data_IF_030430636621
#
_entry.id   IF_030430636621
#
_cell.length_a   1.000
_cell.length_b   1.000
_cell.length_c   1.000
_cell.angle_alpha   90.00
_cell.angle_beta   90.00
_cell.angle_gamma   90.00
#
_symmetry.space_group_name_H-M   'P 1'
#
loop_
_entity.id
_entity.type
_entity.pdbx_description
1 polymer ?
#
# COMPACT_ATOMS: atom_id res chain seq x y z
N UNK A 1 11.99 9.10 -15.72
CA UNK A 1 12.93 8.61 -16.15
C UNK A 1 13.99 9.34 -15.30
N UNK A 2 14.81 8.75 -13.35
CA UNK A 2 15.56 9.79 -13.67
C UNK A 2 17.14 9.99 -14.19
N UNK A 3 17.60 10.92 -14.73
CA UNK A 3 19.12 11.12 -14.98
C UNK A 3 20.09 10.83 -14.19
N UNK A 4 19.99 11.68 -13.31
CA UNK A 4 21.17 11.60 -12.09
C UNK A 4 20.38 11.62 -10.89
N UNK A 5 21.54 10.86 -9.50
CA UNK A 5 20.73 11.30 -8.38
C UNK A 5 21.97 11.51 -7.83
N UNK A 6 21.92 12.52 -7.23
CA UNK A 6 23.03 13.50 -5.89
C UNK A 6 24.27 13.50 -6.60
N UNK A 7 24.35 14.09 -8.34
CA UNK A 7 25.70 14.07 -8.07
C UNK A 7 26.57 15.67 -7.90
N UNK A 8 25.47 16.68 -7.83
CA UNK A 8 25.85 18.00 -7.51
C UNK A 8 25.71 17.68 -5.57
N UNK A 9 26.57 17.56 -4.49
CA UNK A 9 26.29 17.69 -3.29
C UNK A 9 26.64 18.37 -2.79
N UNK A 10 27.51 19.74 -3.16
CA UNK A 10 28.48 20.81 -2.70
C UNK A 10 28.80 21.78 -3.51
N UNK A 11 28.68 22.86 -3.16
CA UNK A 11 29.05 24.04 -3.87
C UNK A 11 30.44 23.92 -5.09
N UNK A 12 31.45 23.25 -4.50
CA UNK A 12 32.57 22.70 -5.07
C UNK A 12 32.18 21.66 -6.63
N UNK A 13 31.39 20.80 -6.31
CA UNK A 13 31.06 20.46 -7.29
C UNK A 13 29.99 20.56 -8.25
N UNK A 14 29.68 21.36 -7.92
CA UNK A 14 28.25 22.89 -8.90
C UNK A 14 29.01 22.54 -10.38
N UNK A 15 30.03 22.70 -11.01
CA UNK A 15 30.15 22.57 -12.34
C UNK A 15 29.72 21.18 -13.11
N UNK A 16 29.50 19.99 -12.25
CA UNK A 16 28.59 18.88 -12.73
C UNK A 16 27.04 19.27 -13.78
N UNK A 17 26.53 20.53 -13.29
CA UNK A 17 25.27 20.79 -13.31
C UNK A 17 24.89 21.28 -15.14
N UNK A 18 25.80 21.48 -15.83
CA UNK A 18 25.90 21.41 -17.34
C UNK A 18 25.48 19.87 -17.87
N UNK A 19 26.39 19.17 -17.53
CA UNK A 19 26.63 17.76 -17.73
C UNK A 19 25.12 16.98 -17.64
N UNK A 20 24.38 17.11 -16.38
CA UNK A 20 23.06 16.64 -16.06
C UNK A 20 21.95 16.95 -17.30
N UNK A 21 22.22 18.97 -17.48
CA UNK A 21 21.18 19.08 -18.49
C UNK A 21 21.48 18.74 -19.63
N UNK A 22 22.95 18.19 -20.38
CA UNK A 22 22.97 17.82 -21.44
C UNK A 22 22.59 16.26 -21.21
N UNK A 23 22.41 15.56 -20.42
CA UNK A 23 21.67 13.95 -20.31
C UNK A 23 20.18 14.27 -20.28
N UNK A 24 20.00 15.25 -19.65
CA UNK A 24 18.30 15.46 -19.83
C UNK A 24 18.18 15.89 -21.01
N UNK A 25 18.74 16.64 -21.80
CA UNK A 25 18.31 16.90 -23.27
C UNK A 25 18.64 15.83 -23.96
N UNK A 26 19.78 14.47 -23.65
CA UNK A 26 19.79 13.61 -24.75
C UNK A 26 18.64 12.52 -24.59
N UNK A 27 18.29 12.72 -23.08
CA UNK A 27 17.10 11.75 -22.64
C UNK A 27 15.93 12.11 -23.48
N UNK A 28 15.56 13.19 -23.14
CA UNK A 28 14.26 13.65 -23.58
C UNK A 28 14.41 13.67 -25.34
N UNK A 29 15.24 13.87 -26.07
CA UNK A 29 15.50 13.42 -27.42
C UNK A 29 15.46 12.33 -28.03
N UNK A 30 15.62 11.75 -27.25
CA UNK A 30 16.06 10.15 -27.72
C UNK A 30 14.33 9.30 -27.00
N UNK A 31 13.24 9.48 -26.14
CA UNK A 31 12.05 9.50 -25.34
C UNK A 31 11.17 9.95 -26.30
N UNK A 32 11.91 11.28 -26.86
CA UNK A 32 10.47 12.01 -27.90
C UNK A 32 10.78 10.53 -29.60
N UNK A 33 11.93 10.64 -29.66
CA UNK A 33 12.01 9.71 -30.89
C UNK A 33 11.34 8.05 -31.04
N UNK A 34 10.89 7.80 -29.52
CA UNK A 34 10.31 6.48 -29.56
C UNK A 34 8.68 7.06 -29.37
N UNK A 35 8.32 8.06 -29.73
CA UNK A 35 6.57 8.50 -29.22
C UNK A 35 6.64 8.78 -28.32
N UNK A 36 7.66 8.31 -26.69
CA UNK A 36 7.38 8.17 -25.48
C UNK A 36 7.21 9.18 -24.59
N UNK A 37 6.50 9.54 -23.76
CA UNK A 37 5.89 11.03 -22.83
C UNK A 37 6.28 10.83 -21.63
N UNK A 38 7.39 9.46 -21.28
CA UNK A 38 7.87 9.48 -19.93
C UNK A 38 9.17 11.02 -19.42
N UNK A 39 8.08 11.25 -18.32
CA UNK A 39 8.75 12.72 -17.74
C UNK A 39 10.19 12.41 -17.13
N UNK A 40 11.36 13.21 -17.20
CA UNK A 40 12.74 13.11 -17.08
C UNK A 40 12.68 13.97 -16.19
N UNK A 41 13.32 13.40 -14.79
CA UNK A 41 13.83 13.87 -12.99
C UNK A 41 15.51 14.06 -13.31
N UNK A 42 15.75 14.63 -11.97
CA UNK A 42 16.84 14.43 -11.43
C UNK A 42 16.60 14.86 -9.91
N UNK A 43 17.60 14.02 -9.25
CA UNK A 43 17.24 13.59 -7.61
C UNK A 43 18.70 14.53 -7.06
N UNK A 44 18.03 15.41 -6.21
CA UNK A 44 19.30 16.17 -5.42
C UNK A 44 19.04 15.69 -3.90
N UNK A 45 20.12 16.26 -3.36
CA UNK A 45 20.10 15.70 -2.05
C UNK A 45 19.62 16.79 -1.31
N UNK A 46 19.27 17.08 0.14
CA UNK A 46 19.05 17.95 1.07
C UNK A 46 19.57 17.54 2.53
N UNK A 47 20.50 18.59 3.02
CA UNK A 47 21.57 17.95 4.24
C UNK A 47 20.36 18.54 4.94
N UNK A 48 20.70 18.37 6.63
CA UNK A 48 19.84 18.58 7.58
C UNK A 48 20.06 19.75 8.18
N UNK A 49 20.99 20.71 7.99
CA UNK A 49 21.21 22.05 8.44
C UNK A 49 20.99 22.85 7.95
N UNK A 50 20.06 23.43 6.92
CA UNK A 50 20.32 24.68 6.54
C UNK A 50 19.84 25.17 4.87
N UNK A 51 19.35 26.21 4.78
CA UNK A 51 19.57 26.61 3.89
C UNK A 51 20.75 26.65 2.56
N UNK A 52 20.89 25.71 2.14
CA UNK A 52 21.70 26.11 1.16
C UNK A 52 21.35 26.28 -0.53
N UNK A 53 21.75 27.51 -0.32
CA UNK A 53 21.29 28.77 -1.40
C UNK A 53 22.33 28.09 -2.63
N UNK A 54 22.88 26.86 -2.65
CA UNK A 54 23.62 26.34 -3.65
C UNK A 54 22.54 25.02 -4.04
N UNK A 55 21.60 24.56 -3.66
CA UNK A 55 20.64 23.77 -3.79
C UNK A 55 19.43 24.13 -4.08
N UNK A 56 19.21 25.77 -3.89
CA UNK A 56 17.94 26.45 -4.90
C UNK A 56 18.52 27.22 -5.70
N UNK A 57 19.98 27.29 -5.72
CA UNK A 57 20.35 27.85 -6.76
C UNK A 57 20.38 26.58 -8.37
N UNK A 58 20.88 25.40 -7.77
CA UNK A 58 20.64 24.48 -8.66
C UNK A 58 18.92 23.90 -9.08
N UNK A 59 18.71 24.26 -8.30
CA UNK A 59 17.07 23.74 -8.52
C UNK A 59 16.47 24.52 -9.65
N UNK A 60 16.96 26.01 -9.51
CA UNK A 60 16.55 27.19 -10.38
C UNK A 60 17.35 26.95 -12.07
N UNK A 61 18.50 26.36 -12.03
CA UNK A 61 19.50 25.93 -12.95
C UNK A 61 18.73 24.98 -14.15
N UNK A 62 18.72 23.41 -13.17
CA UNK A 62 17.59 22.95 -13.91
C UNK A 62 16.66 22.69 -14.24
N UNK A 63 15.81 24.12 -13.75
CA UNK A 63 14.16 24.06 -14.26
C UNK A 63 14.34 25.39 -14.80
N UNK A 64 14.94 26.05 -15.23
CA UNK A 64 15.06 27.27 -16.20
C UNK A 64 15.80 27.11 -17.63
N UNK A 65 15.37 28.17 -18.63
CA UNK A 65 15.54 28.25 -20.49
C UNK A 65 14.51 27.20 -20.70
N UNK A 66 14.62 26.32 -21.52
CA UNK A 66 13.97 25.59 -22.74
C UNK A 66 13.62 24.22 -22.26
N UNK A 67 12.46 23.67 -22.68
CA UNK A 67 11.47 22.88 -22.32
C UNK A 67 12.59 21.65 -22.14
N UNK A 68 12.97 21.51 -23.53
CA UNK A 68 14.58 20.62 -23.88
C UNK A 68 15.50 20.47 -22.92
N UNK A 69 15.63 21.32 -22.44
CA UNK A 69 16.76 21.36 -21.19
C UNK A 69 16.73 21.40 -20.01
N UNK A 70 15.36 21.27 -19.51
CA UNK A 70 14.94 21.85 -18.03
C UNK A 70 14.33 20.49 -17.45
N UNK A 71 14.72 19.98 -16.40
CA UNK A 71 13.44 19.02 -16.23
C UNK A 71 12.42 18.86 -16.46
N UNK A 72 11.58 17.81 -16.22
CA UNK A 72 10.29 17.57 -16.17
C UNK A 72 9.32 17.45 -14.54
N UNK A 73 10.37 16.90 -13.52
CA UNK A 73 10.45 16.83 -12.89
C UNK A 73 11.25 17.00 -11.70
N UNK A 74 11.80 17.97 -10.68
CA UNK A 74 12.33 18.16 -9.65
C UNK A 74 12.18 17.42 -8.65
N UNK A 75 13.08 16.75 -8.23
CA UNK A 75 13.50 15.52 -6.83
C UNK A 75 14.31 15.84 -5.68
N UNK A 76 13.64 15.36 -4.58
CA UNK A 76 14.74 15.68 -3.71
C UNK A 76 14.32 14.54 -2.13
N UNK A 77 15.93 14.49 -2.00
CA UNK A 77 16.19 13.34 -0.73
C UNK A 77 16.35 13.99 0.55
N UNK A 78 15.38 14.11 0.97
CA UNK A 78 15.39 14.43 2.16
C UNK A 78 14.61 13.52 3.61
N UNK A 79 15.86 13.55 4.77
CA UNK A 79 15.67 13.07 5.55
C UNK A 79 15.66 14.14 6.66
N UNK A 80 15.30 15.47 7.06
CA UNK A 80 15.11 16.27 7.95
C UNK A 80 14.25 16.27 8.62
N UNK A 81 13.17 15.19 8.38
CA UNK A 81 12.30 14.78 9.56
C UNK A 81 12.26 13.56 10.24
N UNK A 82 13.03 13.79 11.46
CA UNK A 82 13.27 12.75 12.43
C UNK A 82 12.25 12.54 13.69
N UNK A 83 12.22 11.37 13.73
CA UNK A 83 11.08 10.66 15.17
C UNK A 83 9.96 11.85 14.82
N UNK A 84 9.06 12.32 16.28
CA UNK A 84 8.39 12.97 16.47
C UNK A 84 8.42 14.29 15.99
N UNK A 85 9.42 15.08 15.05
CA UNK A 85 9.60 16.61 14.46
C UNK A 85 8.29 17.10 13.75
N UNK A 86 8.23 18.76 14.03
CA UNK A 86 7.56 19.43 13.61
C UNK A 86 7.81 20.23 12.38
N UNK A 87 6.81 20.51 11.58
CA UNK A 87 6.90 21.17 10.29
C UNK A 87 8.03 22.52 10.29
N UNK A 88 7.93 22.98 11.15
CA UNK A 88 8.93 24.32 11.68
C UNK A 88 10.32 23.60 11.66
N UNK A 89 10.53 22.62 12.88
CA UNK A 89 11.54 21.93 12.94
C UNK A 89 12.32 20.81 12.28
N UNK A 90 11.71 20.19 11.56
CA UNK A 90 12.19 19.54 10.35
C UNK A 90 12.57 19.95 9.12
N UNK A 91 12.71 21.39 8.79
CA UNK A 91 13.04 22.41 7.47
C UNK A 91 11.82 22.07 6.66
N UNK A 92 10.69 22.03 6.66
CA UNK A 92 9.98 21.55 6.22
C UNK A 92 9.23 22.73 5.22
N UNK A 93 9.24 24.07 6.46
CA UNK A 93 8.55 25.06 6.42
C UNK A 93 9.69 25.93 5.18
N UNK A 94 11.04 25.67 5.63
CA UNK A 94 11.50 26.02 4.85
C UNK A 94 11.91 25.68 3.22
N UNK A 95 11.70 24.30 3.31
CA UNK A 95 11.69 23.70 1.93
C UNK A 95 9.91 23.81 0.86
N UNK A 96 9.15 23.98 1.63
CA UNK A 96 7.71 24.53 1.13
C UNK A 96 7.94 26.12 0.10
N UNK A 97 9.05 27.22 0.93
CA UNK A 97 8.65 28.43 0.92
C UNK A 97 9.82 28.21 -0.47
N UNK A 98 11.00 27.74 -0.42
CA UNK A 98 11.98 27.58 -1.32
C UNK A 98 11.67 27.43 -2.46
N UNK A 99 10.77 25.95 -2.23
CA UNK A 99 10.28 25.03 -3.73
C UNK A 99 8.57 25.64 -4.50
N UNK A 100 8.20 26.72 -3.61
CA UNK A 100 6.84 27.27 -3.85
C UNK A 100 6.50 27.71 -5.23
N UNK A 101 7.83 28.40 -6.03
CA UNK A 101 8.37 28.99 -7.23
C UNK A 101 8.56 28.37 -8.21
N UNK A 102 8.90 27.40 -7.96
CA UNK A 102 9.04 26.10 -9.12
C UNK A 102 8.26 25.71 -10.12
N UNK A 103 8.89 25.93 -11.63
CA UNK A 103 8.29 25.95 -12.78
C UNK A 103 7.87 24.63 -13.69
N UNK A 104 8.16 23.58 -12.39
CA UNK A 104 7.80 21.85 -12.63
C UNK A 104 7.51 21.49 -11.13
N UNK A 105 7.08 20.07 -11.45
CA UNK A 105 6.11 19.54 -10.11
C UNK A 105 7.65 18.99 -9.28
N UNK A 106 7.39 19.03 -7.90
CA UNK A 106 8.78 18.96 -6.94
C UNK A 106 8.27 18.12 -6.10
N UNK A 107 8.69 16.90 -5.60
CA UNK A 107 8.43 15.67 -4.81
C UNK A 107 9.74 15.42 -3.93
N UNK A 108 9.25 14.40 -2.62
CA UNK A 108 10.52 13.52 -1.92
C UNK A 108 10.68 12.66 -2.64
N UNK A 109 11.81 12.18 -3.72
CA UNK A 109 12.40 10.83 -4.15
C UNK A 109 12.78 10.01 -3.05
N UNK A 110 13.64 10.84 -1.85
CA UNK A 110 13.72 10.08 -0.82
C UNK A 110 12.99 10.78 0.58
N UNK A 111 12.07 10.00 1.76
CA UNK A 111 11.96 10.57 2.71
C UNK A 111 12.09 9.02 3.90
N UNK A 112 12.13 9.17 5.28
CA UNK A 112 12.21 8.07 6.39
C UNK A 112 13.37 8.59 6.90
N UNK A 113 13.41 9.00 7.89
CA UNK A 113 15.38 9.45 8.68
C UNK A 113 14.78 8.04 9.81
N UNK A 114 16.27 7.68 10.09
CA UNK A 114 16.20 6.93 11.32
C UNK A 114 16.87 7.23 11.96
N UNK A 115 17.41 8.62 12.06
CA UNK A 115 18.34 8.92 13.68
C UNK A 115 17.47 9.34 14.58
N UNK A 116 18.06 8.89 15.63
CA UNK A 116 17.08 9.03 17.10
C UNK A 116 16.45 8.03 16.92
N UNK A 117 15.55 7.09 16.54
CA UNK A 117 14.74 6.62 16.61
C UNK A 117 15.29 4.77 16.07
N UNK A 118 15.90 4.98 15.32
CA UNK A 118 16.51 3.54 14.59
C UNK A 118 15.00 3.43 13.41
N UNK A 119 15.92 1.91 12.52
CA UNK A 119 15.01 1.73 11.24
C UNK A 119 13.78 1.19 11.47
N UNK A 120 13.20 0.42 12.36
CA UNK A 120 11.99 -0.13 13.10
C UNK A 120 11.57 0.61 14.22
N UNK A 121 11.64 1.98 14.17
CA UNK A 121 10.82 2.16 15.59
C UNK A 121 10.32 4.21 14.33
N UNK A 122 10.59 4.10 13.38
CA UNK A 122 9.92 5.38 12.98
C UNK A 122 8.71 5.75 12.79
N UNK A 123 8.50 6.85 12.97
CA UNK A 123 7.36 7.34 13.77
C UNK A 123 6.75 7.77 12.34
N UNK A 124 6.83 7.68 11.09
CA UNK A 124 6.30 8.35 9.56
C UNK A 124 5.46 9.75 10.39
N UNK A 125 6.22 10.47 10.71
CA UNK A 125 5.24 11.90 11.01
C UNK A 125 5.41 12.82 9.98
N UNK A 126 6.29 12.95 9.14
CA UNK A 126 6.40 12.92 8.08
C UNK A 126 5.60 13.11 6.84
N UNK A 127 4.60 11.93 7.19
CA UNK A 127 3.78 11.28 6.00
C UNK A 127 2.48 12.44 6.06
N UNK A 128 1.97 12.41 7.20
CA UNK A 128 1.04 13.53 7.58
C UNK A 128 1.32 14.79 7.27
N UNK A 129 2.69 15.72 7.29
CA UNK A 129 2.85 16.56 7.19
C UNK A 129 3.27 17.04 5.62
N UNK A 130 3.32 15.72 4.58
CA UNK A 130 3.98 16.20 3.16
C UNK A 130 2.22 15.82 2.46
N UNK A 131 0.92 14.93 3.25
CA UNK A 131 -0.21 15.23 2.80
C UNK A 131 -0.58 16.12 3.36
N UNK A 132 -0.31 17.34 3.81
CA UNK A 132 -1.29 18.28 4.30
C UNK A 132 -0.48 19.52 4.09
N UNK A 133 -1.55 20.70 3.96
CA UNK A 133 -0.79 22.11 3.56
C UNK A 133 -0.12 22.48 4.83
N UNK A 134 1.06 22.98 4.50
CA UNK A 134 1.17 23.66 3.39
C UNK A 134 1.74 22.59 2.00
N UNK A 135 2.53 21.89 2.69
CA UNK A 135 3.66 20.69 1.37
C UNK A 135 2.56 20.20 0.20
N UNK A 136 1.47 20.14 0.33
CA UNK A 136 0.58 19.64 -0.55
C UNK A 136 0.51 20.93 -1.67
N UNK A 137 0.75 22.29 -1.62
CA UNK A 137 0.93 23.40 -2.33
C UNK A 137 1.42 23.36 -3.08
N UNK A 138 2.89 22.52 -2.97
CA UNK A 138 4.19 22.79 -3.39
C UNK A 138 5.02 21.54 -3.76
N UNK A 139 4.84 20.45 -3.03
CA UNK A 139 4.99 19.20 -3.35
C UNK A 139 4.17 18.74 -4.03
N UNK A 140 4.63 17.23 -4.67
CA UNK A 140 3.70 15.94 -5.39
C UNK A 140 3.68 14.81 -4.71
N UNK A 141 3.95 14.91 -3.18
CA UNK A 141 4.17 13.38 -2.23
C UNK A 141 5.40 13.23 -2.10
N UNK A 142 5.46 11.85 -2.11
CA UNK A 142 6.97 11.44 -2.22
C UNK A 142 7.38 9.40 -1.87
N UNK A 143 8.37 9.23 -2.20
CA UNK A 143 9.00 8.08 -1.98
C UNK A 143 9.73 7.66 -0.61
N UNK A 144 8.92 6.19 0.26
CA UNK A 144 10.12 6.19 1.28
C UNK A 144 10.78 5.87 0.88
N UNK A 145 11.90 6.08 1.96
CA UNK A 145 13.43 4.74 1.51
C UNK A 145 13.54 4.07 3.08
N UNK A 146 13.58 3.01 2.75
CA UNK A 146 13.58 2.15 1.60
C UNK A 146 13.18 0.80 2.18
N UNK A 147 12.24 -0.01 0.71
CA UNK A 147 11.92 -0.92 1.09
C UNK A 147 12.65 -2.46 1.69
N UNK A 148 13.95 -2.84 1.15
CA UNK A 148 14.81 -4.05 1.98
C UNK A 148 15.82 -3.70 2.25
N UNK A 149 16.34 -4.27 3.84
CA UNK A 149 17.57 -3.92 4.05
C UNK A 149 18.71 -3.18 3.36
N UNK A 150 19.52 -3.12 4.11
CA UNK A 150 20.61 -2.42 3.50
C UNK A 150 21.64 -3.47 3.65
N UNK A 151 22.95 -4.37 2.69
CA UNK A 151 23.43 -4.84 3.25
C UNK A 151 25.03 -3.99 3.90
N UNK A 152 24.96 -2.90 3.47
CA UNK A 152 25.85 -2.31 4.63
C UNK A 152 25.82 -0.87 4.71
N UNK A 153 26.00 -0.12 5.84
CA UNK A 153 25.72 1.14 6.28
C UNK A 153 24.86 1.42 7.23
N UNK A 154 24.08 2.58 6.95
CA UNK A 154 23.01 3.23 7.81
C UNK A 154 21.61 2.42 7.41
N UNK A 155 20.93 1.41 8.13
CA UNK A 155 19.60 0.57 7.78
C UNK A 155 18.42 1.31 7.56
N UNK A 156 17.86 1.85 6.05
CA UNK A 156 16.15 2.02 6.22
C UNK A 156 15.38 0.72 5.37
N UNK A 157 15.83 -0.26 6.12
CA UNK A 157 14.59 -1.12 5.29
C UNK A 157 13.40 -0.81 6.03
N UNK A 158 12.29 -1.29 5.23
CA UNK A 158 10.43 -1.44 5.82
C UNK A 158 11.23 -2.60 6.59
N UNK A 159 11.22 -3.99 5.72
CA UNK A 159 11.41 -4.84 5.71
C UNK A 159 12.86 -5.43 6.55
N UNK A 160 12.62 -7.04 7.44
CA UNK A 160 13.77 -7.53 7.87
C UNK A 160 13.61 -8.75 6.74
N UNK A 161 14.60 -9.08 6.06
CA UNK A 161 14.56 -10.65 5.46
C UNK A 161 15.59 -11.05 6.49
N UNK A 162 15.10 -12.12 6.54
CA UNK A 162 15.77 -13.42 7.47
C UNK A 162 15.47 -14.56 6.95
N UNK A 163 16.27 -14.89 6.35
CA UNK A 163 16.74 -16.55 5.23
C UNK A 163 15.40 -17.00 5.45
N UNK A 164 14.33 -17.30 4.76
CA UNK A 164 13.16 -17.75 4.51
C UNK A 164 11.71 -17.41 4.99
N UNK A 165 12.05 -16.30 5.75
CA UNK A 165 10.73 -15.14 6.26
C UNK A 165 11.09 -13.74 5.88
N UNK A 166 10.06 -13.40 5.03
CA UNK A 166 9.50 -12.16 5.06
C UNK A 166 8.78 -11.65 6.31
N UNK A 167 9.18 -11.27 7.35
CA UNK A 167 8.79 -10.66 8.33
C UNK A 167 8.56 -8.97 8.07
N UNK A 168 7.19 -8.80 8.02
CA UNK A 168 6.57 -7.11 7.78
C UNK A 168 6.39 -6.70 9.78
N UNK A 169 6.89 -5.97 9.77
CA UNK A 169 6.83 -5.92 11.39
C UNK A 169 5.39 -4.84 11.18
N UNK A 170 5.23 -4.19 10.12
CA UNK A 170 4.23 -3.06 9.87
C UNK A 170 2.77 -3.31 8.98
N UNK A 171 2.71 -4.57 7.95
CA UNK A 171 2.24 -4.42 6.87
C UNK A 171 1.30 -5.67 7.01
N UNK A 172 0.04 -6.38 7.48
CA UNK A 172 -0.44 -7.24 7.34
C UNK A 172 -0.99 -7.48 6.00
N UNK A 173 -0.22 -8.11 5.45
CA UNK A 173 -0.09 -8.57 3.97
C UNK A 173 0.28 -10.28 4.01
N UNK A 174 -0.72 -11.00 3.67
CA UNK A 174 -0.52 -12.47 3.57
C UNK A 174 0.06 -12.85 1.74
N UNK A 175 1.04 -14.04 2.37
CA UNK A 175 1.52 -14.34 0.88
C UNK A 175 1.12 -15.23 0.39
N UNK A 176 -0.30 -16.15 0.76
CA UNK A 176 -1.60 -16.71 -0.10
C UNK A 176 -2.16 -15.30 -0.70
N UNK A 177 -2.15 -15.70 -2.13
CA UNK A 177 -2.68 -15.10 -2.96
C UNK A 177 -4.31 -16.11 -2.95
N UNK A 178 -5.30 -15.11 -4.10
CA UNK A 178 -6.37 -15.13 -3.90
C UNK A 178 -6.49 -15.93 -5.47
N UNK A 179 -7.19 -17.55 -5.59
CA UNK A 179 -7.61 -17.93 -6.36
C UNK A 179 -8.03 -17.08 -7.57
N UNK A 180 -7.45 -17.29 -9.14
CA UNK A 180 -7.45 -16.65 -10.41
C UNK A 180 -9.21 -17.06 -10.46
N UNK A 181 -9.91 -15.25 -10.50
CA UNK A 181 -11.36 -15.69 -11.03
C UNK A 181 -11.85 -16.55 -12.54
N UNK A 182 -12.61 -17.05 -11.83
CA UNK A 182 -13.02 -18.15 -13.00
C UNK A 182 -14.38 -17.95 -12.97
N UNK A 183 -15.08 -17.15 -14.46
CA UNK A 183 -16.55 -16.51 -14.70
C UNK A 183 -17.43 -17.61 -14.69
N UNK A 184 -16.48 -18.75 -15.52
CA UNK A 184 -17.75 -20.08 -16.03
C UNK A 184 -17.93 -20.58 -14.78
N UNK A 185 -16.82 -21.25 -13.50
CA UNK A 185 -16.91 -21.79 -12.12
C UNK A 185 -18.65 -20.54 -11.43
N UNK A 186 -18.38 -19.19 -11.69
CA UNK A 186 -19.06 -18.33 -10.95
C UNK A 186 -20.50 -18.53 -11.68
N UNK A 187 -20.73 -18.70 -12.84
CA UNK A 187 -21.83 -18.56 -13.71
C UNK A 187 -22.90 -20.19 -13.90
N UNK A 188 -22.08 -21.11 -13.50
CA UNK A 188 -22.27 -22.59 -13.31
C UNK A 188 -22.65 -22.61 -12.16
N UNK A 189 -22.42 -21.95 -11.05
CA UNK A 189 -23.26 -21.98 -9.49
C UNK A 189 -24.20 -21.29 -9.47
N UNK A 190 -24.12 -20.14 -9.82
CA UNK A 190 -25.08 -19.22 -9.96
C UNK A 190 -26.65 -19.93 -10.43
N UNK A 191 -26.31 -20.37 -12.07
CA UNK A 191 -27.47 -21.14 -12.33
C UNK A 191 -28.00 -22.40 -11.89
N UNK A 192 -26.94 -22.80 -11.16
CA UNK A 192 -27.51 -24.45 -10.59
C UNK A 192 -27.73 -24.24 -8.99
N UNK A 193 -27.31 -23.60 -8.22
CA UNK A 193 -27.25 -23.17 -7.10
C UNK A 193 -28.12 -22.22 -6.53
N UNK A 194 -28.62 -20.97 -7.13
CA UNK A 194 -28.72 -19.73 -6.25
C UNK A 194 -30.36 -19.70 -6.13
N UNK A 195 -30.93 -19.77 -4.75
CA UNK A 195 -32.65 -19.98 -4.95
C UNK A 195 -33.19 -18.41 -4.82
N UNK A 196 -31.63 -17.44 -4.76
CA UNK A 196 -32.63 -15.87 -4.73
C UNK A 196 -31.55 -15.29 -5.39
N UNK A 197 -32.52 -14.30 -6.18
CA UNK A 197 -31.95 -13.75 -7.50
C UNK A 197 -31.93 -12.39 -7.71
N UNK A 198 -30.86 -11.33 -7.66
CA UNK A 198 -31.11 -9.96 -7.61
C UNK A 198 -31.89 -9.45 -9.11
N UNK A 199 -32.75 -8.88 -8.85
CA UNK A 199 -32.91 -8.00 -9.86
C UNK A 199 -32.23 -7.10 -11.12
N UNK A 200 -32.22 -6.97 -12.08
CA UNK A 200 -31.26 -6.36 -13.07
C UNK A 200 -30.57 -5.16 -12.85
N UNK A 201 -31.12 -4.43 -12.30
CA UNK A 201 -31.48 -2.89 -11.52
C UNK A 201 -30.41 -2.90 -10.38
N UNK A 202 -30.59 -3.90 -9.86
CA UNK A 202 -29.92 -4.18 -8.47
C UNK A 202 -28.73 -4.45 -8.42
N UNK A 203 -28.41 -5.64 -9.55
CA UNK A 203 -26.91 -6.60 -9.87
C UNK A 203 -25.98 -5.52 -9.98
N UNK A 204 -26.19 -4.73 -11.45
CA UNK A 204 -25.37 -3.52 -11.99
C UNK A 204 -24.97 -2.40 -10.76
N UNK A 205 -25.66 -2.17 -8.87
CA UNK A 205 -25.59 -1.24 -8.63
C UNK A 205 -24.60 -1.65 -7.39
N UNK A 206 -23.76 -0.89 -7.35
CA UNK A 206 -22.50 -0.74 -6.11
C UNK A 206 -23.25 -0.47 -5.13
N UNK A 207 -23.91 0.96 -4.87
CA UNK A 207 -24.36 0.77 -3.63
C UNK A 207 -25.31 -0.18 -3.07
N UNK A 208 -26.61 -0.36 -3.69
CA UNK A 208 -27.23 -1.41 -3.50
C UNK A 208 -26.70 -2.65 -3.24
N UNK A 209 -25.50 -3.24 -4.28
CA UNK A 209 -24.84 -4.34 -3.29
C UNK A 209 -24.04 -4.71 -2.39
N UNK A 210 -23.52 -3.45 -1.70
CA UNK A 210 -22.99 -3.48 -0.52
C UNK A 210 -24.11 -3.03 0.70
N UNK A 211 -25.07 -2.60 0.33
CA UNK A 211 -26.31 -2.36 1.69
C UNK A 211 -26.61 -4.02 1.35
N UNK A 212 -27.39 -4.93 0.45
CA UNK A 212 -27.58 -6.33 0.15
C UNK A 212 -26.61 -7.04 1.33
N UNK A 213 -24.97 -6.91 0.80
CA UNK A 213 -24.47 -7.74 1.12
C UNK A 213 -24.56 -7.61 2.79
N UNK A 214 -24.80 -6.60 3.66
CA UNK A 214 -24.50 -6.58 4.68
C UNK A 214 -25.61 -6.72 5.31
N UNK A 215 -26.65 -6.62 4.86
CA UNK A 215 -28.24 -6.94 5.20
C UNK A 215 -28.10 -8.45 5.38
N UNK A 216 -27.52 -9.39 4.27
CA UNK A 216 -28.04 -11.43 4.09
C UNK A 216 -26.92 -11.63 5.12
N UNK A 217 -25.74 -11.04 5.29
CA UNK A 217 -24.77 -11.49 6.07
C UNK A 217 -25.27 -11.41 8.14
N UNK A 218 -25.52 -9.65 8.18
CA UNK A 218 -26.72 -9.89 9.06
C UNK A 218 -27.20 -11.35 9.48
N UNK A 219 -28.67 -11.39 8.52
CA UNK A 219 -29.27 -12.17 8.64
C UNK A 219 -29.08 -13.57 8.60
N UNK A 220 -28.24 -13.73 8.12
CA UNK A 220 -27.35 -15.41 7.80
C UNK A 220 -26.65 -15.45 9.28
N UNK A 221 -25.86 -14.61 10.25
CA UNK A 221 -25.38 -14.49 11.50
C UNK A 221 -26.61 -14.91 12.86
N UNK A 222 -27.38 -14.22 12.46
CA UNK A 222 -28.43 -14.35 13.56
C UNK A 222 -29.64 -15.79 13.56
N UNK A 223 -28.88 -16.72 12.32
CA UNK A 223 -29.47 -18.26 12.35
C UNK A 223 -28.29 -18.88 12.29
N UNK A 224 -27.06 -18.76 12.82
CA UNK A 224 -25.88 -19.13 12.48
C UNK A 224 -24.81 -19.45 11.46
N UNK A 225 -25.34 -19.08 10.15
CA UNK A 225 -24.89 -18.94 9.26
C UNK A 225 -23.86 -17.85 9.24
N UNK A 226 -23.13 -18.36 8.02
CA UNK A 226 -21.76 -17.49 7.45
C UNK A 226 -21.69 -16.82 6.10
N UNK A 227 -20.89 -15.78 6.28
CA UNK A 227 -20.22 -15.05 4.68
C UNK A 227 -19.47 -15.38 4.54
N UNK A 228 -18.31 -16.07 5.41
CA UNK A 228 -17.36 -16.50 5.23
C UNK A 228 -16.94 -16.72 3.65
N UNK A 229 -17.63 -17.75 3.41
CA UNK A 229 -17.51 -18.45 1.49
C UNK A 229 -17.69 -17.07 0.60
N UNK A 230 -17.88 -15.93 0.72
CA UNK A 230 -17.68 -14.98 0.31
C UNK A 230 -16.82 -13.73 0.59
N UNK A 231 -16.34 -14.16 1.68
CA UNK A 231 -15.15 -12.87 2.14
C UNK A 231 -14.14 -13.36 1.78
N UNK A 232 -13.26 -12.15 1.59
CA UNK A 232 -12.02 -12.02 1.25
C UNK A 232 -10.81 -11.18 2.07
N UNK A 233 -9.96 -11.74 2.51
CA UNK A 233 -9.15 -11.45 3.64
C UNK A 233 -8.28 -11.28 3.62
N UNK A 234 -7.21 -10.38 3.06
CA UNK A 234 -5.67 -10.11 1.90
C UNK A 234 -4.64 -10.22 3.19
N UNK A 235 -5.09 -10.00 4.14
CA UNK A 235 -4.46 -10.18 5.99
C UNK A 235 -3.90 -11.23 6.12
N UNK A 236 -4.33 -12.29 6.32
CA UNK A 236 -5.04 -13.33 6.88
C UNK A 236 -4.66 -14.50 5.49
N UNK A 237 -4.91 -13.93 4.70
CA UNK A 237 -4.62 -15.18 3.47
C UNK A 237 -5.84 -16.04 3.06
N UNK A 238 -6.82 -15.59 3.94
CA UNK A 238 -8.47 -16.58 3.77
C UNK A 238 -9.25 -15.96 2.48
N UNK A 239 -9.55 -16.62 1.44
CA UNK A 239 -10.55 -15.97 0.52
C UNK A 239 -11.47 -17.50 0.59
N UNK A 240 -12.58 -17.20 0.65
CA UNK A 240 -14.08 -18.51 0.15
C UNK A 240 -13.92 -18.46 -1.11
N UNK A 241 -14.38 -19.98 -0.69
CA UNK A 241 -14.84 -20.46 -2.14
C UNK A 241 -15.81 -19.62 -3.40
N UNK A 242 -16.02 -18.76 -2.68
CA UNK A 242 -16.63 -17.52 -3.68
C UNK A 242 -16.65 -16.40 -3.94
N UNK A 243 -15.41 -16.02 -3.23
CA UNK A 243 -14.65 -14.36 -3.18
C UNK A 243 -14.63 -14.06 -4.33
N UNK A 244 -13.61 -14.98 -5.64
CA UNK A 244 -13.12 -13.66 -6.79
C UNK A 244 -14.58 -13.78 -7.60
N UNK A 245 -16.05 -14.52 -7.23
CA UNK A 245 -17.50 -13.84 -8.20
C UNK A 245 -17.55 -13.13 -7.93
N UNK A 246 -18.48 -12.13 -9.20
CA UNK A 246 -18.78 -11.05 -9.03
C UNK A 246 -19.33 -10.22 -7.68
N UNK A 247 -19.27 -9.21 -7.45
CA UNK A 247 -19.88 -8.39 -6.27
C UNK A 247 -21.78 -8.91 -6.35
N UNK A 248 -22.41 -8.75 -7.06
CA UNK A 248 -23.63 -8.82 -7.65
C UNK A 248 -23.81 -10.66 -7.13
N UNK A 249 -23.06 -11.56 -8.14
CA UNK A 249 -22.60 -12.93 -7.18
C UNK A 249 -22.79 -13.58 -6.06
N UNK A 250 -21.64 -12.86 -5.80
CA UNK A 250 -21.36 -12.36 -3.83
C UNK A 250 -22.68 -12.38 -2.69
N UNK A 251 -23.35 -11.85 -3.34
CA UNK A 251 -24.68 -11.17 -3.01
C UNK A 251 -25.84 -11.96 -2.85
N UNK A 252 -25.98 -12.75 -4.15
CA UNK A 252 -26.99 -13.48 -4.64
C UNK A 252 -26.32 -15.03 -3.90
N UNK A 253 -25.60 -15.24 -3.39
CA UNK A 253 -24.76 -16.41 -3.07
C UNK A 253 -25.38 -16.45 -1.25
N UNK A 254 -25.39 -15.17 -0.66
CA UNK A 254 -25.67 -14.82 0.71
C UNK A 254 -27.06 -14.59 0.55
N UNK A 255 -28.07 -14.29 0.06
CA UNK A 255 -29.51 -14.48 -0.19
C UNK A 255 -30.00 -15.99 -0.44
N UNK A 256 -29.35 -16.64 -1.37
CA UNK A 256 -29.83 -17.61 -1.58
C UNK A 256 -29.24 -18.58 -0.25
N UNK A 257 -28.56 -18.67 0.63
CA UNK A 257 -28.42 -19.35 1.73
C UNK A 257 -28.96 -19.00 2.88
N UNK A 258 -29.18 -17.52 3.01
CA UNK A 258 -30.43 -17.18 4.12
C UNK A 258 -32.04 -17.89 3.75
N UNK A 259 -32.08 -17.66 2.21
CA UNK A 259 -33.53 -17.97 2.33
C UNK A 259 -33.66 -19.46 2.19
N UNK A 260 -32.66 -20.37 2.03
CA UNK A 260 -32.37 -21.66 2.41
C UNK A 260 -32.53 -21.78 4.00
N UNK A 261 -31.82 -21.28 4.86
CA UNK A 261 -31.94 -21.62 6.04
C UNK A 261 -33.46 -20.99 6.22
N UNK A 262 -34.27 -20.38 6.38
CA UNK A 262 -35.55 -19.69 6.49
C UNK A 262 -36.61 -21.17 5.85
N UNK A 263 -36.28 -22.02 5.39
CA UNK A 263 -37.17 -22.88 4.25
C UNK A 263 -37.62 -22.65 3.41
N UNK A 264 -37.30 -21.68 2.75
CA UNK A 264 -37.74 -20.83 1.49
C UNK A 264 -39.11 -20.12 2.09
N UNK A 265 -38.91 -19.24 3.11
CA UNK A 265 -39.55 -18.31 3.43
C UNK A 265 -39.82 -17.22 2.09
N UNK A 266 -40.97 -16.89 1.75
CA UNK A 266 -41.55 -16.18 0.61
C UNK A 266 -41.02 -14.33 0.52
N UNK A 267 -41.44 -14.42 2.52
CA UNK A 267 -40.56 -12.79 2.38
C UNK A 267 -38.51 -12.69 2.54
N UNK A 268 -38.74 -13.88 2.71
CA UNK A 268 -36.65 -13.84 3.20
C UNK A 268 -36.18 -13.68 1.40
N UNK A 269 -36.37 -13.48 0.75
CA UNK A 269 -35.85 -13.47 -0.88
C UNK A 269 -36.30 -12.04 -1.29
N UNK A 270 -37.19 -12.02 -0.43
CA UNK A 270 -37.57 -10.07 -0.84
C UNK A 270 -36.67 -8.82 -0.72
N UNK A 271 -35.62 -8.86 0.17
CA UNK A 271 -34.68 -7.50 0.08
C UNK A 271 -34.99 -6.35 -0.57
N UNK A 272 -35.97 -5.68 0.59
CA UNK A 272 -36.67 -4.89 -0.17
C UNK A 272 -37.16 -4.68 -1.73
N UNK A 273 -37.62 -5.86 -2.24
CA UNK A 273 -38.04 -6.00 -3.86
C UNK A 273 -36.73 -5.63 -4.54
N UNK A 274 -35.69 -5.97 -3.85
CA UNK A 274 -34.01 -5.85 -5.26
C UNK A 274 -33.86 -7.43 -5.77
N UNK A 275 -34.87 -8.22 -5.23
CA UNK A 275 -34.42 -9.89 -5.37
C UNK A 275 -35.77 -10.54 -5.51
N UNK A 276 -35.77 -11.92 -6.59
CA UNK A 276 -36.79 -12.56 -6.74
C UNK A 276 -36.38 -13.87 -6.34
N UNK A 277 -37.45 -15.18 -5.77
CA UNK A 277 -36.92 -16.17 -5.43
C UNK A 277 -36.54 -17.16 -6.86
N UNK A 278 -36.13 -18.05 -6.90
CA UNK A 278 -36.23 -19.23 -7.98
C UNK A 278 -35.97 -20.18 -7.04
N UNK A 279 -36.62 -21.63 -7.93
CA UNK A 279 -36.92 -22.61 -6.98
C UNK A 279 -35.10 -23.12 -7.65
N UNK A 280 -34.13 -23.49 -6.69
CA UNK A 280 -32.77 -23.88 -6.87
C UNK A 280 -32.79 -26.02 -7.41
N UNK A 281 -32.22 -26.20 -8.93
CA UNK A 281 -32.21 -27.49 -9.10
C UNK A 281 -31.27 -28.10 -7.65
N UNK A 282 -30.16 -27.96 -7.46
CA UNK A 282 -29.55 -28.31 -6.07
C UNK A 282 -29.06 -27.95 -5.50
N UNK A 283 -28.60 -28.30 -3.77
CA UNK A 283 -28.33 -27.46 -2.74
C UNK A 283 -26.62 -26.72 -3.25
N UNK A 284 -26.40 -25.50 -2.29
CA UNK A 284 -25.50 -24.87 -2.76
C UNK A 284 -24.30 -25.44 -2.81
N UNK A 285 -23.83 -26.34 -2.30
CA UNK A 285 -22.44 -27.09 -1.69
C UNK A 285 -22.46 -28.43 -3.08
N UNK A 286 -23.43 -28.87 -3.06
CA UNK A 286 -23.19 -30.16 -4.38
C UNK A 286 -23.18 -29.29 -5.94
N UNK A 287 -23.73 -28.04 -5.45
CA UNK A 287 -23.69 -27.76 -7.32
C UNK A 287 -22.37 -26.63 -7.23
N UNK A 288 -21.79 -26.23 -6.24
CA UNK A 288 -20.52 -25.77 -6.46
C UNK A 288 -19.35 -26.75 -6.34
N UNK A 289 -19.28 -28.33 -5.70
CA UNK A 289 -18.74 -29.13 -6.12
C UNK A 289 -18.51 -29.92 -7.52
N UNK A 290 -20.17 -29.88 -8.21
CA UNK A 290 -20.09 -30.38 -9.18
C UNK A 290 -19.65 -29.23 -10.78
N UNK A 291 -19.79 -27.91 -10.13
CA UNK A 291 -19.56 -27.00 -11.03
C UNK A 291 -18.02 -26.84 -11.03
N UNK A 292 -16.99 -26.84 -9.83
CA UNK A 292 -15.74 -27.15 -9.84
C UNK A 292 -14.98 -27.91 -10.08
N UNK A 293 -15.98 -29.07 -10.48
CA UNK A 293 -15.44 -30.03 -11.17
C UNK A 293 -15.19 -30.26 -12.88
N UNK A 294 -16.03 -29.24 -13.51
CA UNK A 294 -15.85 -28.90 -14.55
C UNK A 294 -15.24 -27.39 -14.95
N UNK A 295 -15.02 -26.59 -13.74
CA UNK A 295 -14.25 -25.30 -14.11
C UNK A 295 -13.63 -25.08 -12.88
N UNK A 296 -12.43 -26.01 -12.90
CA UNK A 296 -11.88 -25.75 -11.58
C UNK A 296 -10.79 -24.45 -11.41
N UNK A 297 -10.87 -23.77 -9.79
CA UNK A 297 -9.54 -22.87 -9.83
C UNK A 297 -8.21 -23.48 -9.44
N UNK A 298 -7.44 -22.43 -9.88
CA UNK A 298 -6.10 -22.16 -9.26
C UNK A 298 -5.76 -21.31 -8.84
N UNK A 299 -4.01 -20.39 -8.63
CA UNK A 299 -3.79 -19.54 -8.41
C UNK A 299 -2.67 -19.51 -9.99
N UNK A 300 -3.45 -18.89 -11.06
CA UNK A 300 -2.02 -18.78 -12.56
C UNK A 300 -1.34 -17.07 -11.84
N UNK A 301 -0.30 -17.47 -11.80
CA UNK A 301 0.89 -16.53 -12.16
C UNK A 301 1.33 -16.25 -12.77
N UNK A 302 1.18 -14.99 -13.71
CA UNK A 302 1.71 -14.86 -15.28
C UNK A 302 3.63 -15.17 -15.12
N UNK A 303 3.33 -16.23 -15.77
CA UNK A 303 5.02 -17.08 -16.47
C UNK A 303 5.51 -15.38 -17.07
N UNK A 304 6.98 -14.70 -16.58
CA UNK A 304 7.67 -14.19 -18.25
C UNK A 304 7.30 -14.90 -19.35
N UNK A 305 6.95 -13.74 -20.51
CA UNK A 305 6.82 -14.72 -21.51
C UNK A 305 7.98 -15.27 -22.33
N UNK A 306 8.34 -16.18 -22.14
CA UNK A 306 9.69 -17.03 -22.92
C UNK A 306 10.10 -18.63 -22.42
N UNK A 307 9.08 -19.56 -21.74
CA UNK A 307 9.46 -20.47 -21.19
C UNK A 307 8.19 -21.71 -21.70
N UNK A 308 7.80 -22.35 -23.02
CA UNK A 308 6.62 -23.71 -22.95
C UNK A 308 7.69 -24.73 -21.91
N UNK A 309 7.27 -25.00 -21.25
CA UNK A 309 7.47 -25.71 -20.14
C UNK A 309 5.94 -26.15 -19.02
N UNK A 310 4.94 -26.75 -19.74
CA UNK A 310 4.30 -27.40 -18.92
C UNK A 310 4.55 -28.35 -17.51
N UNK A 311 4.23 -27.42 -16.62
CA UNK A 311 4.63 -28.01 -15.22
C UNK A 311 3.47 -27.50 -14.24
N UNK A 312 3.24 -28.64 -13.69
CA UNK A 312 1.76 -28.81 -12.99
C UNK A 312 1.51 -27.40 -12.10
N UNK A 313 0.18 -26.95 -12.24
CA UNK A 313 -0.44 -25.88 -10.89
C UNK A 313 -0.01 -26.38 -9.64
N UNK A 314 0.72 -25.99 -8.91
CA UNK A 314 0.72 -26.52 -7.40
C UNK A 314 -0.89 -25.99 -6.86
N UNK A 315 -1.54 -27.05 -6.77
CA UNK A 315 -3.02 -26.52 -5.85
C UNK A 315 -2.83 -26.57 -4.00
N UNK A 316 -3.14 -25.49 -4.10
CA UNK A 316 -3.55 -25.07 -2.35
C UNK A 316 -4.89 -25.68 -2.07
N UNK A 317 -5.07 -26.20 -1.21
CA UNK A 317 -6.03 -26.97 -1.21
C UNK A 317 -6.79 -26.09 -0.10
N UNK A 318 -8.28 -25.87 -0.87
CA UNK A 318 -9.63 -25.56 0.11
C UNK A 318 -9.28 -25.87 1.72
N UNK A 319 -9.55 -24.82 2.55
CA UNK A 319 -9.78 -25.31 3.75
C UNK A 319 -11.68 -25.37 3.86
N UNK A 320 -12.05 -26.49 4.47
CA UNK A 320 -13.79 -26.08 4.29
C UNK A 320 -13.95 -26.17 5.84
N UNK A 321 -14.92 -24.81 6.02
CA UNK A 321 -15.34 -24.12 6.94
C UNK A 321 -15.20 -25.29 8.14
N UNK A 322 -15.30 -24.77 9.61
CA UNK A 322 -15.56 -26.20 10.46
C UNK A 322 -16.66 -25.97 10.96
N UNK A 323 -17.57 -26.88 10.74
CA UNK A 323 -18.73 -27.01 11.87
C UNK A 323 -18.42 -27.10 13.31
N UNK A 324 -19.46 -25.84 14.21
CA UNK A 324 -19.79 -25.72 15.11
C UNK A 324 -20.16 -26.28 15.81
N UNK A 325 -18.83 -26.96 17.11
CA UNK A 325 -19.17 -27.63 18.41
C UNK A 325 -18.16 -26.75 19.24
N UNK A 326 -18.83 -26.33 20.17
CA UNK A 326 -18.59 -25.09 21.10
C UNK A 326 -17.50 -25.86 22.39
N UNK A 327 -16.57 -24.68 22.61
CA UNK A 327 -16.49 -24.89 24.19
C UNK A 327 -15.90 -24.30 24.47
N UNK A 328 -16.38 -23.21 25.69
CA UNK A 328 -15.99 -22.30 27.09
C UNK A 328 -14.81 -21.51 26.38
N UNK A 329 -14.97 -20.39 26.62
CA UNK A 329 -14.23 -19.24 27.54
C UNK A 329 -13.59 -19.56 28.84
N UNK A 330 -11.89 -19.40 29.05
CA UNK A 330 -12.02 -18.41 30.29
C UNK A 330 -11.14 -17.13 30.30
N UNK A 331 -12.75 -16.39 30.95
CA UNK A 331 -11.93 -15.27 31.48
C UNK A 331 -10.74 -15.15 31.83
N UNK A 332 -10.08 -13.49 31.64
CA UNK A 332 -9.21 -12.85 32.42
C UNK A 332 -9.27 -12.97 33.85
N UNK A 333 -7.77 -13.11 34.16
CA UNK A 333 -6.87 -12.98 35.59
C UNK A 333 -5.62 -12.21 35.38
N UNK A 334 -6.10 -11.00 35.56
CA UNK A 334 -5.15 -10.02 36.24
C UNK A 334 -3.74 -10.74 37.50
N UNK A 335 -2.18 -10.58 37.17
CA UNK A 335 -1.62 -10.56 38.75
C UNK A 335 -0.16 -10.03 37.93
N UNK A 336 -0.16 -8.89 38.91
CA UNK A 336 0.96 -8.23 38.50
C UNK A 336 1.87 -8.64 39.58
N UNK A 337 3.36 -9.05 39.41
CA UNK A 337 3.85 -9.14 40.61
C UNK A 337 5.44 -8.55 40.23
N UNK A 338 5.84 -7.54 40.51
CA UNK A 338 7.05 -6.66 40.87
C UNK A 338 8.23 -7.49 41.05
N UNK A 339 9.32 -7.32 40.57
CA UNK A 339 10.83 -7.96 40.45
C UNK A 339 11.97 -7.46 40.34
N UNK A 340 12.34 -6.76 41.94
CA UNK A 340 13.49 -5.76 41.37
C UNK A 340 14.84 -6.58 41.06
N UNK A 341 15.88 -5.88 40.33
CA UNK A 341 17.22 -6.47 39.71
C UNK A 341 17.76 -4.84 39.41
N UNK A 342 18.31 -4.78 40.45
CA UNK A 342 20.06 -3.71 39.79
C UNK A 342 20.68 -4.52 39.14
N UNK A 343 21.34 -3.90 38.27
CA UNK A 343 22.78 -4.43 37.19
C UNK A 343 22.77 -3.05 36.58
N UNK A 344 24.17 -2.17 37.27
CA UNK A 344 24.57 -1.64 36.28
C UNK A 344 25.75 -1.42 35.31
N UNK A 345 25.55 -0.60 34.28
CA UNK A 345 26.82 -0.96 33.40
C UNK A 345 26.70 0.91 33.10
N UNK A 346 28.24 1.37 33.01
CA UNK A 346 28.30 2.63 32.97
C UNK A 346 28.34 3.19 31.29
N UNK A 347 27.56 4.62 30.80
CA UNK A 347 28.15 5.09 29.60
C UNK A 347 28.68 6.47 30.13
N UNK A 348 29.84 6.15 28.76
CA UNK A 348 30.73 7.45 28.85
C UNK A 348 30.36 7.66 27.07
N UNK A 349 29.83 8.57 27.62
CA UNK A 349 29.58 9.49 26.00
C UNK A 349 30.61 11.00 26.47
N UNK A 350 31.31 11.44 25.65
CA UNK A 350 31.94 12.89 26.10
C UNK A 350 31.40 13.66 25.19
N UNK A 351 30.37 14.47 25.73
CA UNK A 351 30.02 15.49 24.67
C UNK A 351 31.20 17.19 24.54
N UNK A 352 31.03 17.72 23.62
CA UNK A 352 32.42 18.68 24.08
C UNK A 352 31.42 20.11 23.06
N UNK A 353 31.13 20.82 23.96
CA UNK A 353 30.39 21.48 23.94
C UNK A 353 31.29 22.22 23.71
N UNK A 354 31.90 23.35 22.54
CA UNK A 354 32.76 24.88 22.71
C UNK A 354 31.70 26.08 22.36
N UNK A 355 31.74 26.91 23.38
CA UNK A 355 31.21 27.78 23.58
C UNK A 355 31.27 29.00 21.93
N UNK A 356 30.05 29.38 22.00
CA UNK A 356 29.28 30.44 21.32
C UNK A 356 30.43 31.66 22.32
N UNK A 357 30.66 32.92 21.14
CA UNK A 357 31.89 33.67 21.59
C UNK A 357 31.41 34.98 20.64
N UNK A 358 30.26 35.68 21.08
CA UNK A 358 29.97 36.60 20.13
C UNK A 358 30.42 37.67 19.93
N UNK A 359 30.40 38.44 18.43
CA UNK A 359 31.36 39.33 18.38
C UNK A 359 29.81 40.43 17.10
N UNK A 360 29.65 41.11 17.48
CA UNK A 360 28.39 41.37 16.94
C UNK A 360 29.19 42.46 15.48
N UNK A 361 28.45 42.92 14.30
CA UNK A 361 28.85 44.20 13.11
C UNK A 361 27.35 44.52 12.89
N UNK A 362 27.05 45.64 13.38
CA UNK A 362 25.92 46.32 12.42
C UNK A 362 25.63 46.63 10.98
N UNK A 363 25.21 46.39 10.36
CA UNK A 363 24.89 47.51 9.04
C UNK A 363 25.37 47.41 8.16
N UNK A 364 25.23 47.01 6.98
CA UNK A 364 25.01 47.67 5.73
C UNK A 364 24.34 46.70 4.90
#
# INVERSE_FOLDING_TARGET
>A
VNVANEVVTQPSNANAAPFIKAALRDVKAYLSSKASSVLVSYSTTHPPNGREQWRDMLAYYLTCASAATSVDLYALNSYSCCANSSFSASGDSTLTHDFSSLPVPAYLSEFGCVEAVGTGERPWSEVSALFSRPMTDTFSGGVAFTYFPQPSGVDYGLLNVNADQLTTSELPVSTTLPPTPNTQLCNCVEQNAYSCILNAASFNSPNIIGTLTGQACSYLGQRAGSCAPILAGGATGTYGNYSFCSSGQRVQWAMSEYYETTQFDAQSCHFAGNATSKTPPAPIDAAFGSCLAQYPVAVMVPRPDGTSGGGPASGTSMTSAPSATGSAEPSGGSNAAAGSGKGSVMAVMIAAMIAVVGGGCSLL
#
